data_IF_447188556022
#
_entry.id   IF_447188556022
#
_cell.length_a   1.000
_cell.length_b   1.000
_cell.length_c   1.000
_cell.angle_alpha   90.00
_cell.angle_beta   90.00
_cell.angle_gamma   90.00
#
_symmetry.space_group_name_H-M   'P 1'
#
loop_
_entity.id
_entity.type
_entity.pdbx_description
1 polymer ?
#
# COMPACT_ATOMS: atom_id res chain seq x y z
N UNK A 1 70.83 10.53 15.09
CA UNK A 1 69.88 10.98 13.90
C UNK A 1 70.07 10.72 12.81
N UNK A 2 69.40 10.00 11.91
CA UNK A 2 69.72 9.98 10.61
C UNK A 2 68.80 9.04 10.33
N UNK A 3 67.64 9.31 9.71
CA UNK A 3 66.61 8.38 9.00
C UNK A 3 66.72 7.84 7.37
N UNK A 4 66.52 6.52 7.08
CA UNK A 4 66.15 5.77 6.45
C UNK A 4 65.37 6.51 5.03
N UNK A 5 65.97 6.21 4.20
CA UNK A 5 65.31 6.13 2.82
C UNK A 5 64.49 5.02 2.56
N UNK A 6 63.52 4.99 2.61
CA UNK A 6 62.24 4.27 2.09
C UNK A 6 61.49 4.81 0.83
N UNK A 7 61.94 4.39 -0.24
CA UNK A 7 61.54 4.34 -1.61
C UNK A 7 60.30 3.74 -1.77
N UNK A 8 58.78 4.23 -1.56
CA UNK A 8 57.72 3.55 -2.10
C UNK A 8 57.51 3.87 -3.53
N UNK A 9 57.59 2.69 -4.46
CA UNK A 9 56.99 3.07 -5.67
C UNK A 9 55.71 2.74 -5.78
N UNK A 10 55.28 3.71 -5.91
CA UNK A 10 53.53 3.96 -6.28
C UNK A 10 53.59 3.30 -7.37
N UNK A 11 52.72 1.70 -7.47
CA UNK A 11 52.09 1.33 -9.03
C UNK A 11 50.86 1.99 -8.60
N UNK A 12 50.56 2.57 -9.57
CA UNK A 12 49.39 3.07 -10.99
C UNK A 12 48.65 2.20 -11.08
N UNK A 13 47.19 1.88 -10.58
CA UNK A 13 46.55 0.70 -11.54
C UNK A 13 46.20 0.95 -12.50
N UNK A 14 46.79 -0.23 -13.69
CA UNK A 14 46.76 -0.01 -14.95
C UNK A 14 44.81 -0.31 -15.35
N UNK A 15 45.06 0.92 -15.84
CA UNK A 15 42.93 1.32 -16.15
C UNK A 15 43.13 0.56 -17.53
N UNK A 16 41.93 -0.87 -16.77
CA UNK A 16 41.52 -2.10 -18.32
C UNK A 16 40.91 -0.88 -19.59
N UNK A 17 41.28 -0.68 -20.65
CA UNK A 17 40.75 -0.09 -21.77
C UNK A 17 39.35 -0.94 -21.89
N UNK A 18 38.13 -0.28 -21.85
CA UNK A 18 37.01 -0.71 -22.15
C UNK A 18 36.97 -0.93 -24.14
N UNK A 19 37.34 -2.47 -24.07
CA UNK A 19 37.33 -2.98 -25.17
C UNK A 19 36.04 -2.77 -25.85
N UNK A 20 35.45 -1.84 -26.52
CA UNK A 20 34.48 -1.29 -27.35
C UNK A 20 33.86 -2.64 -28.44
N UNK A 21 35.33 -2.89 -28.93
CA UNK A 21 34.66 -4.35 -29.87
C UNK A 21 34.38 -5.57 -29.23
N UNK A 22 34.52 -5.72 -27.82
CA UNK A 22 33.82 -6.61 -27.22
C UNK A 22 32.10 -7.06 -26.74
N UNK A 23 32.00 -4.99 -26.75
CA UNK A 23 30.29 -4.75 -26.54
C UNK A 23 29.33 -4.73 -28.12
N UNK A 24 30.33 -4.10 -29.11
CA UNK A 24 29.78 -4.67 -30.17
C UNK A 24 29.10 -5.95 -30.84
N UNK A 25 30.46 -7.03 -30.40
CA UNK A 25 30.13 -7.95 -30.66
C UNK A 25 29.32 -8.80 -29.63
N UNK A 26 28.80 -8.29 -28.17
CA UNK A 26 27.81 -9.16 -27.80
C UNK A 26 26.46 -8.28 -28.36
N UNK A 27 26.75 -7.20 -28.91
CA UNK A 27 25.08 -6.86 -29.63
C UNK A 27 24.59 -7.16 -30.63
N UNK A 28 26.19 -7.51 -31.52
CA UNK A 28 25.29 -8.41 -32.66
C UNK A 28 24.82 -10.13 -32.68
N UNK A 29 25.59 -10.01 -31.33
CA UNK A 29 25.18 -11.78 -31.26
C UNK A 29 23.49 -11.79 -30.96
N UNK A 30 23.49 -10.74 -29.70
CA UNK A 30 21.70 -10.36 -29.61
C UNK A 30 20.64 -10.13 -30.56
N UNK A 31 21.30 -9.51 -31.49
CA UNK A 31 20.24 -9.24 -32.57
C UNK A 31 20.37 -10.44 -33.61
N UNK A 32 21.14 -10.99 -33.85
CA UNK A 32 21.35 -12.39 -34.79
C UNK A 32 20.51 -13.61 -34.21
N UNK A 33 20.18 -13.53 -32.71
CA UNK A 33 19.44 -14.41 -31.63
C UNK A 33 17.72 -13.99 -31.98
N UNK A 34 17.66 -12.87 -31.92
CA UNK A 34 16.64 -12.26 -32.07
C UNK A 34 15.90 -12.45 -33.50
N UNK A 35 16.73 -12.12 -34.57
CA UNK A 35 16.50 -12.05 -35.95
C UNK A 35 16.27 -13.85 -36.45
N UNK A 36 17.17 -15.00 -35.67
CA UNK A 36 16.71 -16.06 -36.17
C UNK A 36 15.01 -16.64 -35.16
N UNK A 37 14.93 -15.94 -33.85
CA UNK A 37 13.28 -16.20 -33.39
C UNK A 37 12.70 -15.61 -34.23
N UNK A 38 12.65 -14.33 -34.71
CA UNK A 38 11.58 -13.68 -35.75
C UNK A 38 11.51 -14.59 -37.24
N UNK A 39 12.16 -15.82 -37.41
CA UNK A 39 11.99 -16.72 -39.11
C UNK A 39 11.63 -17.64 -38.73
N UNK A 40 11.01 -18.42 -37.43
CA UNK A 40 9.97 -19.51 -37.61
C UNK A 40 8.25 -19.15 -37.68
N UNK A 41 7.96 -18.49 -38.58
CA UNK A 41 6.07 -18.79 -38.55
C UNK A 41 6.39 -18.74 -40.35
N UNK A 42 5.54 -19.61 -40.84
CA UNK A 42 5.51 -19.98 -42.30
C UNK A 42 4.78 -19.29 -43.62
N UNK A 43 3.97 -17.96 -42.62
CA UNK A 43 4.00 -16.76 -43.25
C UNK A 43 4.85 -15.52 -42.92
N UNK A 44 6.22 -15.36 -43.93
CA UNK A 44 7.00 -14.40 -43.26
C UNK A 44 6.67 -12.97 -43.10
N UNK A 45 5.97 -12.59 -42.32
CA UNK A 45 5.56 -11.23 -41.61
C UNK A 45 5.70 -11.58 -40.14
N UNK A 46 6.65 -11.14 -39.62
CA UNK A 46 5.95 -10.96 -37.78
C UNK A 46 4.98 -9.83 -37.82
N UNK A 47 3.71 -10.52 -36.86
CA UNK A 47 2.78 -9.99 -36.54
C UNK A 47 3.42 -8.67 -35.71
N UNK A 48 3.18 -7.58 -36.51
CA UNK A 48 4.31 -6.17 -35.55
C UNK A 48 2.49 -5.78 -35.40
N UNK A 49 1.67 -5.98 -35.11
CA UNK A 49 0.47 -5.17 -34.65
C UNK A 49 -0.50 -6.02 -33.79
N UNK A 50 0.03 -7.24 -32.91
CA UNK A 50 -0.36 -8.23 -31.93
C UNK A 50 0.14 -7.44 -30.36
N UNK A 51 -0.71 -6.77 -29.78
CA UNK A 51 -0.11 -6.14 -28.61
C UNK A 51 0.61 -7.31 -27.67
N UNK A 52 1.67 -8.03 -27.77
CA UNK A 52 2.25 -8.56 -27.06
C UNK A 52 2.57 -7.79 -26.13
N UNK A 53 1.74 -7.32 -24.78
CA UNK A 53 1.98 -6.63 -23.48
C UNK A 53 2.91 -7.79 -22.77
N UNK A 54 4.25 -7.79 -22.82
CA UNK A 54 4.79 -8.03 -21.62
C UNK A 54 4.46 -7.54 -20.23
N UNK A 55 3.44 -8.02 -19.54
CA UNK A 55 3.16 -8.01 -17.91
C UNK A 55 4.75 -7.74 -17.39
N UNK A 56 5.74 -6.44 -17.70
CA UNK A 56 6.46 -6.13 -16.68
C UNK A 56 6.68 -6.57 -15.53
N UNK A 57 6.69 -7.37 -14.56
CA UNK A 57 6.56 -8.04 -13.67
C UNK A 57 7.09 -7.17 -13.01
N UNK A 58 8.43 -6.87 -13.53
CA UNK A 58 9.83 -5.51 -12.56
C UNK A 58 9.28 -4.39 -12.46
N UNK A 59 8.68 -3.54 -13.46
CA UNK A 59 7.49 -2.64 -13.85
C UNK A 59 6.72 -2.70 -12.43
N UNK A 60 6.00 -3.93 -12.26
CA UNK A 60 4.67 -3.83 -11.18
C UNK A 60 5.44 -4.01 -9.14
N UNK A 61 6.37 -4.60 -9.39
CA UNK A 61 6.92 -4.35 -8.15
C UNK A 61 7.67 -3.01 -8.01
N UNK A 62 7.92 -2.23 -8.97
CA UNK A 62 8.74 -1.20 -8.55
C UNK A 62 7.61 -0.31 -8.09
N UNK A 63 6.91 -0.26 -8.94
CA UNK A 63 5.38 0.36 -8.61
C UNK A 63 4.60 -0.02 -7.53
N UNK A 64 4.75 -1.06 -6.79
CA UNK A 64 3.99 -1.75 -5.46
C UNK A 64 5.08 -1.20 -4.22
N UNK A 65 6.44 -1.59 -4.73
CA UNK A 65 7.61 -0.89 -3.85
C UNK A 65 7.71 0.37 -3.73
N UNK A 66 7.56 1.27 -4.63
CA UNK A 66 7.57 2.58 -4.13
C UNK A 66 6.06 3.21 -3.55
N UNK A 67 5.08 2.54 -4.16
CA UNK A 67 3.66 2.35 -3.04
C UNK A 67 4.13 2.48 -1.39
N UNK A 68 4.68 1.18 -1.26
CA UNK A 68 5.00 0.90 0.01
C UNK A 68 5.84 1.75 0.58
N UNK A 69 6.94 2.01 0.04
CA UNK A 69 7.90 2.69 0.75
C UNK A 69 7.41 4.79 1.02
N UNK A 70 6.62 4.87 -0.02
CA UNK A 70 6.44 6.04 -0.23
C UNK A 70 5.28 5.86 1.33
N UNK A 71 3.69 5.25 1.36
CA UNK A 71 3.38 5.33 2.48
C UNK A 71 4.17 4.80 3.89
N UNK A 72 5.13 3.97 3.91
CA UNK A 72 5.80 3.87 5.29
C UNK A 72 6.73 4.96 5.42
N UNK A 73 7.26 5.96 4.73
CA UNK A 73 7.67 7.37 4.75
C UNK A 73 6.82 8.44 5.29
N UNK A 74 5.73 8.51 4.41
CA UNK A 74 4.74 9.14 4.66
C UNK A 74 4.29 9.17 6.40
N UNK A 75 4.03 7.75 6.57
CA UNK A 75 3.87 7.44 7.98
C UNK A 75 4.48 7.98 8.66
N UNK A 76 5.71 7.70 8.64
CA UNK A 76 7.04 7.66 9.34
C UNK A 76 6.95 9.81 9.70
N UNK A 77 6.38 10.32 8.64
CA UNK A 77 6.11 12.14 8.90
C UNK A 77 5.17 12.45 9.68
N UNK A 78 4.21 11.31 10.05
CA UNK A 78 3.11 11.88 10.72
C UNK A 78 3.13 10.76 12.23
N UNK A 79 3.90 11.11 13.33
CA UNK A 79 4.20 10.37 14.39
C UNK A 79 2.42 10.70 15.26
N UNK A 80 2.20 9.87 15.79
CA UNK A 80 0.72 10.09 15.48
C UNK A 80 0.60 8.93 17.43
N UNK A 81 -0.02 9.82 18.20
CA UNK A 81 0.58 9.12 19.73
C UNK A 81 -0.70 7.63 19.87
N UNK A 82 -0.16 7.19 20.99
CA UNK A 82 -0.95 6.02 20.82
C UNK A 82 -2.29 5.74 21.35
N UNK A 83 -2.92 7.12 21.82
CA UNK A 83 -4.04 7.55 21.65
C UNK A 83 -4.90 8.04 20.51
N UNK A 84 -3.98 8.63 19.74
CA UNK A 84 -5.20 9.11 18.48
C UNK A 84 -5.06 7.50 17.91
N UNK A 85 -4.07 6.99 17.70
CA UNK A 85 -4.30 5.88 16.94
C UNK A 85 -5.43 4.87 17.51
N UNK A 86 -5.50 4.67 19.47
CA UNK A 86 -7.04 3.93 19.65
C UNK A 86 -8.00 4.46 19.33
N UNK A 87 -8.14 6.06 19.24
CA UNK A 87 -9.31 6.67 19.01
C UNK A 87 -9.71 6.55 17.21
N UNK A 88 -8.91 6.22 16.18
CA UNK A 88 -8.85 5.92 14.82
C UNK A 88 -9.54 4.54 14.87
N UNK A 89 -9.23 3.40 15.72
CA UNK A 89 -9.90 2.28 15.86
C UNK A 89 -11.21 2.40 16.44
N UNK A 90 -11.37 3.43 17.27
CA UNK A 90 -13.07 3.42 17.58
C UNK A 90 -13.64 3.80 16.62
N UNK A 91 -13.46 5.06 16.16
CA UNK A 91 -13.91 5.61 14.85
C UNK A 91 -14.28 4.81 13.91
N UNK A 92 -13.39 4.12 13.60
CA UNK A 92 -13.51 3.25 12.17
C UNK A 92 -14.37 1.90 12.70
N UNK A 93 -14.59 1.23 14.29
CA UNK A 93 -15.53 0.10 14.41
C UNK A 93 -16.89 1.02 14.50
N UNK A 94 -17.08 2.11 14.99
CA UNK A 94 -18.52 3.14 14.96
C UNK A 94 -18.82 3.32 13.42
N UNK A 95 -18.00 3.40 12.68
CA UNK A 95 -18.35 3.74 11.27
C UNK A 95 -18.97 2.45 10.77
N UNK A 96 -18.45 1.05 10.92
CA UNK A 96 -18.49 0.24 10.05
C UNK A 96 -20.18 -0.16 11.15
N UNK A 97 -20.30 -0.33 12.27
CA UNK A 97 -21.11 -0.21 13.05
C UNK A 97 -22.71 0.28 12.64
N UNK A 98 -21.98 1.29 12.48
CA UNK A 98 -23.39 2.65 11.65
C UNK A 98 -23.91 1.88 10.37
N UNK A 99 -23.07 1.67 9.68
CA UNK A 99 -23.34 1.52 8.15
C UNK A 99 -23.99 0.07 8.13
N UNK A 100 -23.37 -1.24 8.76
CA UNK A 100 -24.08 -2.55 9.06
C UNK A 100 -25.66 -1.74 9.83
N UNK A 101 -25.40 -1.70 10.44
CA UNK A 101 -27.19 -0.90 11.52
C UNK A 101 -28.02 -0.53 10.02
N UNK A 102 -27.43 0.84 9.69
CA UNK A 102 -28.12 1.02 8.61
C UNK A 102 -28.72 0.39 7.30
N UNK A 103 -28.13 -0.52 6.93
CA UNK A 103 -27.98 -1.79 5.79
C UNK A 103 -29.21 -2.87 6.40
N UNK A 104 -28.81 -3.34 7.80
CA UNK A 104 -29.96 -4.52 8.19
C UNK A 104 -31.02 -3.64 8.91
N UNK A 105 -30.95 -2.29 9.64
CA UNK A 105 -32.00 -1.91 9.58
C UNK A 105 -32.73 -1.30 8.36
N UNK A 106 -32.73 -0.97 7.43
CA UNK A 106 -33.46 -0.54 6.32
C UNK A 106 -34.02 -1.89 5.57
N UNK A 107 -32.67 -2.75 5.33
CA UNK A 107 -33.63 -4.21 4.88
C UNK A 107 -34.87 -4.66 5.72
N UNK A 108 -35.51 -4.87 6.67
CA UNK A 108 -36.33 -5.34 8.03
C UNK A 108 -36.92 -4.51 8.71
N UNK A 109 -36.68 -2.98 8.46
CA UNK A 109 -38.12 -1.77 8.89
C UNK A 109 -39.38 -1.42 8.09
N UNK A 110 -38.88 -2.01 6.65
CA UNK A 110 -40.15 -1.45 5.83
C UNK A 110 -40.95 -1.45 6.17
N UNK A 111 -41.66 -2.63 6.59
CA UNK A 111 -43.24 -3.19 7.17
C UNK A 111 -43.59 -3.00 8.17
N UNK A 112 -42.56 -2.71 9.12
CA UNK A 112 -42.48 -3.16 10.66
C UNK A 112 -43.39 -1.48 11.65
N UNK A 113 -44.48 -1.94 12.34
CA UNK A 113 -44.79 -0.48 13.20
C UNK A 113 -43.97 -0.48 13.90
N UNK A 114 -44.38 0.89 15.02
CA UNK A 114 -43.16 1.78 15.64
C UNK A 114 -42.59 1.36 16.96
N UNK A 115 -43.34 0.24 17.37
CA UNK A 115 -42.99 -0.43 18.52
C UNK A 115 -42.39 -1.90 18.22
N UNK A 116 -42.57 -2.18 16.64
CA UNK A 116 -41.69 -3.60 16.17
C UNK A 116 -40.48 -2.96 15.68
N UNK A 117 -40.09 -1.77 15.20
CA UNK A 117 -38.90 -1.26 14.79
C UNK A 117 -37.91 -1.04 16.22
N UNK A 118 -38.46 -0.99 16.98
CA UNK A 118 -37.95 -0.77 18.42
C UNK A 118 -37.36 -1.73 18.88
N UNK A 119 -38.05 -2.82 19.21
CA UNK A 119 -37.59 -4.13 19.17
C UNK A 119 -36.31 -5.01 18.47
N UNK A 120 -36.64 -4.71 16.85
CA UNK A 120 -35.54 -4.48 15.61
C UNK A 120 -34.33 -4.12 16.06
N UNK A 121 -34.73 -2.97 16.69
CA UNK A 121 -33.47 -1.79 16.80
C UNK A 121 -32.64 -2.57 18.11
N UNK A 122 -33.31 -3.08 19.37
CA UNK A 122 -32.41 -3.95 19.99
C UNK A 122 -31.58 -5.09 19.65
N UNK A 123 -32.63 -5.78 18.67
CA UNK A 123 -31.88 -7.20 18.11
C UNK A 123 -31.09 -7.08 17.09
N UNK A 124 -30.93 -5.91 16.63
CA UNK A 124 -29.90 -5.54 15.47
C UNK A 124 -28.37 -4.95 16.32
N UNK A 125 -28.54 -4.18 17.60
CA UNK A 125 -27.88 -3.82 18.14
C UNK A 125 -26.68 -4.57 19.01
N UNK A 126 -27.60 -5.41 19.55
CA UNK A 126 -27.17 -6.37 20.65
C UNK A 126 -25.86 -7.38 20.11
N UNK A 127 -25.85 -7.81 18.42
CA UNK A 127 -24.91 -8.54 17.95
C UNK A 127 -23.70 -7.52 17.83
N UNK A 128 -24.31 -6.31 17.23
CA UNK A 128 -23.08 -5.05 16.45
C UNK A 128 -22.57 -4.51 17.27
N UNK A 129 -23.04 -4.68 18.37
CA UNK A 129 -21.72 -3.94 20.00
C UNK A 129 -20.26 -4.85 20.14
N UNK A 130 -20.76 -6.18 20.17
CA UNK A 130 -19.90 -7.06 20.09
C UNK A 130 -19.09 -8.04 19.23
N UNK A 131 -19.38 -7.43 17.94
CA UNK A 131 -18.70 -7.80 17.00
C UNK A 131 -17.04 -7.26 16.78
N UNK A 132 -16.10 -7.46 16.49
CA UNK A 132 -14.60 -7.45 16.35
C UNK A 132 -15.04 -6.69 14.97
N UNK A 133 -13.95 -5.37 15.30
CA UNK A 133 -13.18 -4.64 13.87
C UNK A 133 -12.86 -5.63 12.69
N UNK A 134 -12.06 -6.63 12.99
CA UNK A 134 -11.45 -7.05 12.14
C UNK A 134 -12.87 -8.38 11.09
N UNK A 135 -13.65 -8.94 11.71
CA UNK A 135 -15.03 -9.40 11.60
C UNK A 135 -16.05 -8.17 10.86
N UNK A 136 -16.22 -7.02 11.23
CA UNK A 136 -16.67 -5.99 10.70
C UNK A 136 -16.36 -5.47 9.13
N UNK A 137 -14.85 -5.22 9.23
CA UNK A 137 -14.16 -4.96 8.08
C UNK A 137 -14.02 -6.29 6.88
N UNK A 138 -14.71 -7.77 7.41
CA UNK A 138 -14.31 -8.58 6.09
C UNK A 138 -15.77 -8.59 5.88
N UNK A 139 -16.60 -8.44 6.28
CA UNK A 139 -18.25 -8.05 5.69
C UNK A 139 -18.76 -6.85 5.14
N UNK A 140 -17.76 -5.82 5.08
CA UNK A 140 -17.55 -4.47 4.46
C UNK A 140 -16.79 -4.28 3.22
N UNK A 141 -15.82 -5.34 3.09
CA UNK A 141 -14.82 -5.15 2.24
C UNK A 141 -13.57 -4.18 2.50
N UNK A 142 -13.55 -3.36 3.60
CA UNK A 142 -12.53 -2.40 3.31
C UNK A 142 -13.20 -1.15 3.03
N UNK A 143 -14.57 -0.81 2.28
CA UNK A 143 -15.16 0.30 1.82
C UNK A 143 -15.34 1.57 3.13
N UNK A 144 -14.36 2.00 3.50
CA UNK A 144 -14.51 3.09 4.41
C UNK A 144 -14.56 4.15 3.50
N UNK A 145 -15.46 5.40 4.15
CA UNK A 145 -15.61 6.67 3.99
C UNK A 145 -14.19 7.43 4.78
N UNK A 146 -12.99 7.70 4.66
CA UNK A 146 -12.25 8.09 5.22
C UNK A 146 -12.34 9.79 5.52
N UNK A 147 -12.99 10.42 5.01
CA UNK A 147 -14.00 11.77 4.82
C UNK A 147 -14.03 11.80 6.56
N UNK A 148 -15.64 10.95 6.35
CA UNK A 148 -16.14 11.00 7.65
C UNK A 148 -15.38 10.12 8.61
N UNK A 149 -14.49 9.15 8.24
CA UNK A 149 -13.86 8.77 9.56
C UNK A 149 -12.00 10.32 10.45
N UNK A 150 -11.90 11.06 9.23
CA UNK A 150 -11.51 12.08 9.37
C UNK A 150 -12.25 13.24 10.47
N UNK A 151 -13.45 13.29 9.97
CA UNK A 151 -14.80 14.61 10.62
C UNK A 151 -14.89 14.08 12.17
N UNK A 152 -15.44 12.56 12.16
CA UNK A 152 -15.64 11.42 13.60
C UNK A 152 -13.88 12.03 14.33
N UNK A 153 -13.15 11.86 13.91
CA UNK A 153 -12.32 11.77 14.80
C UNK A 153 -11.51 12.83 15.16
N UNK A 154 -11.68 14.25 14.37
CA UNK A 154 -11.56 15.44 15.33
C UNK A 154 -12.62 15.65 15.92
N UNK A 155 -13.74 15.54 15.64
CA UNK A 155 -15.15 15.43 17.00
C UNK A 155 -14.76 15.05 18.32
N UNK A 156 -14.20 13.45 18.45
CA UNK A 156 -13.82 13.20 19.40
C UNK A 156 -12.45 13.92 19.83
N UNK A 157 -11.51 13.97 19.42
CA UNK A 157 -10.57 14.81 19.96
C UNK A 157 -10.03 15.82 20.55
N UNK A 158 -11.37 16.70 19.72
CA UNK A 158 -11.84 18.32 20.10
C UNK A 158 -11.58 19.35 19.23
N UNK A 159 -11.84 20.50 19.57
CA UNK A 159 -11.56 21.73 18.56
C UNK A 159 -10.37 22.19 18.25
N UNK A 160 -9.30 21.68 19.19
CA UNK A 160 -8.09 22.36 19.43
C UNK A 160 -7.14 22.43 17.92
N UNK A 161 -7.16 21.24 17.14
CA UNK A 161 -6.17 21.23 15.92
C UNK A 161 -7.08 20.61 15.26
N UNK A 162 -6.42 21.96 13.59
CA UNK A 162 -6.13 21.57 12.42
C UNK A 162 -4.82 21.05 12.31
N UNK A 163 -4.55 19.84 12.88
CA UNK A 163 -3.35 18.97 12.95
C UNK A 163 -3.75 18.25 11.56
N UNK A 164 -2.84 18.78 10.27
CA UNK A 164 -2.39 18.00 9.19
C UNK A 164 -2.60 16.82 9.36
N UNK A 165 -2.27 15.85 10.43
CA UNK A 165 -2.57 14.55 11.04
C UNK A 165 -3.93 14.02 10.79
N UNK A 166 -4.86 14.92 10.90
CA UNK A 166 -6.27 14.32 11.23
C UNK A 166 -7.00 14.79 9.85
N UNK A 167 -6.40 14.51 8.70
CA UNK A 167 -6.91 14.01 7.43
C UNK A 167 -7.02 13.42 6.96
N UNK A 168 -8.04 12.72 6.23
CA UNK A 168 -8.62 11.91 5.13
C UNK A 168 -7.51 10.59 4.86
N UNK A 169 -6.50 11.33 4.28
CA UNK A 169 -5.61 10.81 3.32
C UNK A 169 -4.74 10.36 5.07
N UNK A 170 -4.27 10.77 5.94
CA UNK A 170 -3.30 10.37 7.05
C UNK A 170 -4.30 9.29 7.76
N UNK A 171 -5.52 9.47 8.17
CA UNK A 171 -6.41 8.66 8.86
C UNK A 171 -5.80 6.92 7.89
N UNK A 172 -6.32 7.37 6.53
CA UNK A 172 -6.34 5.71 5.65
C UNK A 172 -4.36 5.12 6.22
N UNK A 173 -3.12 6.05 5.76
CA UNK A 173 -2.00 5.91 5.94
C UNK A 173 -1.75 5.27 7.33
N UNK A 174 -2.24 5.99 8.18
CA UNK A 174 -1.98 5.07 9.53
C UNK A 174 -2.93 3.93 9.79
N UNK A 175 -3.69 3.49 8.90
CA UNK A 175 -5.04 2.55 8.98
C UNK A 175 -4.03 1.36 8.04
N UNK A 176 -3.23 1.36 6.88
CA UNK A 176 -2.86 1.00 6.50
C UNK A 176 -1.98 0.28 7.12
N UNK A 177 -0.70 0.60 7.70
CA UNK A 177 0.34 0.67 7.95
C UNK A 177 -0.04 -0.15 9.44
N UNK A 178 -1.01 0.65 10.64
CA UNK A 178 -0.74 0.15 11.83
C UNK A 178 -2.00 -0.96 12.25
N UNK A 179 -2.80 -0.82 11.31
CA UNK A 179 -4.13 -1.71 11.35
C UNK A 179 -4.54 -2.91 10.63
N UNK A 180 -4.01 -2.54 8.85
CA UNK A 180 -3.88 -3.83 8.40
C UNK A 180 -2.38 -4.75 7.86
N UNK A 181 -1.07 -3.11 8.12
CA UNK A 181 -0.13 -4.05 7.64
C UNK A 181 0.50 -4.45 8.99
N UNK A 182 -0.24 -4.34 10.53
CA UNK A 182 0.31 -4.81 11.28
C UNK A 182 0.46 -6.44 11.61
N UNK A 183 0.26 -7.06 10.58
CA UNK A 183 -0.30 -8.71 10.54
C UNK A 183 1.08 -9.16 10.11
N UNK A 184 2.27 -8.73 9.09
CA UNK A 184 3.74 -8.81 8.53
C UNK A 184 4.56 -8.04 8.31
N UNK A 185 5.16 -7.36 9.34
CA UNK A 185 6.62 -7.17 8.86
C UNK A 185 7.14 -6.74 10.37
N UNK A 186 7.88 -7.78 10.82
CA UNK A 186 9.02 -7.45 11.79
C UNK A 186 10.25 -6.61 11.18
N UNK A 187 10.71 -5.11 11.83
CA UNK A 187 11.42 -4.60 11.38
C UNK A 187 12.34 -5.07 12.09
N UNK A 188 12.83 -5.90 11.85
CA UNK A 188 14.46 -6.56 12.23
C UNK A 188 15.24 -5.19 12.92
N UNK A 189 15.64 -5.03 14.06
CA UNK A 189 16.44 -4.14 14.80
C UNK A 189 18.29 -3.70 13.98
#
# INVERSE_FOLDING_TARGET
ADPTKNSGVDKEPKRKSFNRAALAAGTTCYFKALAKKARSSEHGLPSIFEPVMPWNRHAQDRVLYQERVLQAVRAKRFEWNPQETLALRQVLSAQLQEDAFRRLFVERSATLSATEKQDLLLEIMGPLRRSELEELMEEHGHALDWITVANKLKAQLGPLQLRPALSAACCRIRYLHEIEGGGRVPLTK
#
